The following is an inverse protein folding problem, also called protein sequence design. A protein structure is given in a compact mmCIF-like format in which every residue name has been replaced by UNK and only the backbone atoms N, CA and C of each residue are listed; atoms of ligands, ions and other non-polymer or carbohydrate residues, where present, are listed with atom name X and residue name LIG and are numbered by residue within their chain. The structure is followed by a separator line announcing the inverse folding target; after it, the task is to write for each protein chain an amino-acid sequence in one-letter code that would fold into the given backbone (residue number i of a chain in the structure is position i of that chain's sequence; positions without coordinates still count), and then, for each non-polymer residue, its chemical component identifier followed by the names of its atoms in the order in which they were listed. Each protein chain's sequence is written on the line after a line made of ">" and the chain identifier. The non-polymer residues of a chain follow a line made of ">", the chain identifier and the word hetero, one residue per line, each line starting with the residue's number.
data_IF_273156155148
#
_entry.id   IF_273156155148
#
_cell.length_a   1.000
_cell.length_b   1.000
_cell.length_c   1.000
_cell.angle_alpha   90.00
_cell.angle_beta   90.00
_cell.angle_gamma   90.00
#
_symmetry.space_group_name_H-M   'P 1'
#
loop_
_entity.id
_entity.type
_entity.pdbx_description
1 polymer ?
#
# COMPACT_ATOMS: atom_id res chain seq x y z
N UNK A 1 3.31 6.96 -5.56
CA UNK A 1 2.24 6.73 -4.45
C UNK A 1 1.36 8.20 -4.15
N UNK A 2 0.03 8.47 -3.68
CA UNK A 2 -0.42 9.52 -3.32
C UNK A 2 -0.78 10.70 -1.92
N UNK A 3 0.29 11.37 -1.30
CA UNK A 3 0.51 12.12 0.36
C UNK A 3 -0.72 12.58 0.34
N UNK A 4 -2.01 12.15 1.59
CA UNK A 4 -2.45 13.22 2.01
C UNK A 4 -1.46 14.73 2.09
N UNK A 5 -2.65 15.74 1.87
CA UNK A 5 -2.21 17.22 2.04
C UNK A 5 -2.05 17.65 3.31
N UNK A 6 -1.61 17.05 4.59
CA UNK A 6 -0.78 17.30 5.46
C UNK A 6 0.39 17.10 5.26
N UNK A 7 1.03 15.74 4.39
CA UNK A 7 2.26 15.96 3.78
C UNK A 7 2.79 16.10 2.88
N UNK A 8 1.91 16.99 1.64
CA UNK A 8 2.03 17.19 0.57
C UNK A 8 3.65 17.78 0.38
N UNK A 9 4.10 18.52 0.99
CA UNK A 9 5.43 18.91 1.26
C UNK A 9 6.84 18.06 1.99
N UNK A 10 6.50 16.93 2.44
CA UNK A 10 7.04 16.12 3.18
C UNK A 10 8.00 15.44 2.41
N UNK A 11 8.96 15.24 2.77
CA UNK A 11 10.49 14.65 1.93
C UNK A 11 10.54 13.03 2.34
N UNK A 12 11.08 12.03 2.15
CA UNK A 12 11.94 10.50 2.22
C UNK A 12 11.58 10.73 3.93
N UNK A 13 12.66 11.27 4.67
CA UNK A 13 12.95 10.92 5.55
C UNK A 13 11.41 11.47 6.94
N UNK A 14 10.82 12.72 6.10
CA UNK A 14 9.68 12.96 7.33
C UNK A 14 8.48 11.88 6.90
N UNK A 15 8.70 11.21 5.54
CA UNK A 15 7.36 9.86 5.61
C UNK A 15 7.89 8.91 6.42
N UNK A 16 9.02 8.22 6.45
CA UNK A 16 9.81 7.71 7.09
C UNK A 16 9.62 7.44 8.34
N UNK A 17 9.75 9.00 9.05
CA UNK A 17 9.31 9.27 10.40
C UNK A 17 7.88 9.06 10.78
N UNK A 18 6.78 9.49 9.99
CA UNK A 18 5.45 8.99 10.13
C UNK A 18 5.25 8.19 10.16
N UNK A 19 5.69 6.91 9.16
CA UNK A 19 5.18 6.03 9.07
C UNK A 19 5.82 4.76 10.38
N UNK A 20 6.54 5.34 11.50
CA UNK A 20 6.73 4.67 12.50
C UNK A 20 5.63 4.74 13.58
N UNK A 21 5.38 3.35 13.53
CA UNK A 21 3.96 2.55 14.79
C UNK A 21 2.71 2.66 13.27
N UNK A 22 2.75 3.42 11.76
CA UNK A 22 2.02 3.08 11.34
C UNK A 22 1.50 2.00 10.91
N UNK A 23 -0.33 1.85 10.97
CA UNK A 23 -0.74 1.21 10.16
C UNK A 23 -1.33 1.27 8.85
N UNK A 24 -0.67 -0.34 7.98
CA UNK A 24 -1.10 0.18 6.37
C UNK A 24 -1.72 -1.49 6.31
N UNK A 25 -2.76 -0.87 5.71
CA UNK A 25 -3.99 -1.69 5.10
C UNK A 25 -3.86 -1.39 3.72
N UNK A 26 -4.24 -2.90 3.29
CA UNK A 26 -3.83 -3.25 1.43
C UNK A 26 -5.45 -3.42 0.99
N UNK A 27 -5.72 -2.90 -0.59
CA UNK A 27 -6.86 -3.11 -0.83
C UNK A 27 -6.75 -3.68 -2.33
N UNK A 28 -7.92 -4.33 -2.67
CA UNK A 28 -7.76 -4.79 -4.00
C UNK A 28 -8.84 -4.36 -4.84
N UNK A 29 -9.09 -3.10 -4.20
CA UNK A 29 -10.39 -1.99 -5.56
C UNK A 29 -9.63 -0.89 -5.75
N UNK A 30 -10.49 0.41 -6.18
CA UNK A 30 -9.63 1.18 -6.69
C UNK A 30 -9.49 2.02 -5.94
N UNK A 31 -7.76 2.82 -6.26
CA UNK A 31 -7.36 3.76 -5.16
C UNK A 31 -8.18 5.42 -5.19
N UNK A 32 -8.47 5.58 -4.32
CA UNK A 32 -9.45 6.99 -4.20
C UNK A 32 -8.50 8.09 -4.94
N UNK A 33 -9.02 8.65 -5.28
CA UNK A 33 -8.92 10.00 -6.07
C UNK A 33 -7.64 10.80 -5.25
N UNK A 34 -7.71 11.12 -3.92
CA UNK A 34 -6.78 11.15 -2.86
C UNK A 34 -7.11 10.34 -1.58
N UNK A 35 -5.77 10.89 -0.29
CA UNK A 35 -6.06 9.74 0.39
C UNK A 35 -7.04 10.52 1.69
N UNK A 36 -7.50 11.66 1.47
CA UNK A 36 -8.62 12.27 2.53
C UNK A 36 -9.69 11.36 2.06
N UNK A 37 -10.02 10.42 1.40
CA UNK A 37 -11.27 10.42 0.39
C UNK A 37 -11.70 9.08 0.71
N UNK A 38 -12.69 8.71 1.54
CA UNK A 38 -13.34 7.06 1.30
C UNK A 38 -12.98 5.86 0.76
N UNK A 39 -12.34 4.88 1.10
CA UNK A 39 -12.26 4.03 0.14
C UNK A 39 -13.63 2.75 -0.47
N UNK A 40 -14.12 3.32 -1.72
CA UNK A 40 -14.88 2.60 -2.31
C UNK A 40 -15.52 1.50 -2.52
N UNK A 41 -15.85 0.48 -1.89
CA UNK A 41 -16.85 -0.72 -2.33
C UNK A 41 -15.29 -1.74 -1.32
N UNK A 42 -14.74 -0.88 -0.48
CA UNK A 42 -14.02 -1.93 0.98
C UNK A 42 -13.40 -3.08 0.51
N UNK A 43 -13.10 -3.42 -0.37
CA UNK A 43 -12.13 -4.67 -0.37
C UNK A 43 -10.91 -5.03 -0.02
N UNK A 44 -11.06 -4.68 1.41
CA UNK A 44 -10.24 -4.89 2.35
C UNK A 44 -9.35 -6.45 1.87
N UNK A 45 -7.93 -6.28 2.08
CA UNK A 45 -7.25 -7.65 1.69
C UNK A 45 -6.71 -7.96 3.10
N UNK A 46 -5.59 -7.06 3.73
CA UNK A 46 -4.75 -7.56 4.63
C UNK A 46 -4.40 -6.53 5.60
N UNK A 47 -3.91 -6.61 7.02
CA UNK A 47 -3.56 -5.27 7.84
C UNK A 47 -1.92 -5.74 8.08
N UNK A 48 -0.86 -4.21 8.40
CA UNK A 48 0.08 -4.72 9.09
C UNK A 48 0.37 -3.57 9.68
N UNK A 49 1.03 -3.81 11.08
CA UNK A 49 1.15 -2.82 11.86
C UNK A 49 2.45 -3.09 11.64
N UNK A 50 3.26 -1.81 11.29
CA UNK A 50 4.94 -1.07 11.84
C UNK A 50 5.04 -1.51 12.66
N UNK A 51 7.15 -1.33 13.43
CA UNK A 51 7.36 -1.12 14.30
C UNK A 51 7.69 0.17 14.08
N UNK A 52 8.25 0.88 15.35
CA UNK A 52 8.67 2.38 16.30
C UNK A 52 9.86 1.95 15.95
N UNK A 53 11.35 2.42 14.75
CA UNK A 53 11.34 3.06 13.61
C UNK A 53 10.24 1.91 12.90
N UNK A 54 10.05 2.24 11.76
CA UNK A 54 9.25 1.85 11.12
C UNK A 54 10.12 0.90 9.63
N UNK A 55 11.13 1.86 9.86
CA UNK A 55 12.55 1.61 8.46
C UNK A 55 13.47 1.36 9.40
N UNK A 56 14.88 0.22 9.03
CA UNK A 56 16.14 -0.22 9.30
C UNK A 56 16.87 -0.21 8.09
N UNK A 57 17.57 1.50 7.76
CA UNK A 57 17.36 1.86 6.72
C UNK A 57 16.73 1.73 5.74
N UNK A 58 16.85 1.40 4.51
CA UNK A 58 15.31 0.80 3.34
C UNK A 58 14.78 0.04 3.92
N UNK A 59 15.00 -0.77 4.52
CA UNK A 59 14.00 -2.02 4.73
C UNK A 59 13.11 -1.32 5.78
N UNK A 60 11.46 -1.65 4.98
CA UNK A 60 10.76 -1.66 6.13
C UNK A 60 10.37 -3.24 7.59
N UNK A 61 10.35 -2.36 7.99
CA UNK A 61 10.18 -3.27 9.91
C UNK A 61 8.43 -3.92 9.85
N UNK A 62 7.75 -4.49 9.45
CA UNK A 62 6.07 -4.69 10.30
C UNK A 62 6.39 -5.13 11.21
N UNK A 63 5.73 -5.43 12.34
CA UNK A 63 5.96 -5.95 13.59
C UNK A 63 5.23 -7.21 13.84
N UNK A 64 4.66 -7.71 12.79
CA UNK A 64 4.55 -9.75 12.41
C UNK A 64 5.33 -9.27 10.84
N UNK A 65 6.15 -9.96 10.44
CA UNK A 65 6.78 -10.65 9.24
C UNK A 65 5.86 -10.97 8.26
N UNK A 66 4.13 -11.83 8.59
CA UNK A 66 3.43 -12.18 7.73
C UNK A 66 2.17 -12.24 8.86
N UNK A 67 0.81 -11.40 8.11
CA UNK A 67 -0.32 -11.03 7.98
C UNK A 67 -1.48 -11.83 7.46
N UNK A 68 -2.20 -12.67 7.97
CA UNK A 68 -3.29 -13.58 7.29
C UNK A 68 -4.41 -12.28 6.60
N UNK A 69 -4.39 -13.12 5.53
CA UNK A 69 -5.28 -12.55 4.74
C UNK A 69 -6.57 -12.58 5.00
N UNK A 70 -7.70 -11.44 4.75
CA UNK A 70 -8.50 -11.47 5.35
C UNK A 70 -9.83 -11.79 4.03
N UNK A 71 -9.61 -11.30 2.92
CA UNK A 71 -10.44 -11.63 1.59
C UNK A 71 -9.32 -12.15 0.46
N UNK A 72 -9.82 -12.48 -0.60
CA UNK A 72 -9.21 -12.55 -2.26
C UNK A 72 -9.34 -11.55 -2.79
N UNK A 73 -8.15 -11.50 -3.51
CA UNK A 73 -8.20 -10.43 -4.87
C UNK A 73 -6.83 -9.90 -4.70
N UNK A 74 -5.91 -8.91 -5.83
CA UNK A 74 -5.12 -9.04 -6.82
C UNK A 74 -4.85 -7.67 -5.76
N UNK A 75 -3.95 -7.01 -5.09
CA UNK A 75 -3.46 -5.76 -4.46
C UNK A 75 -3.41 -4.82 -5.50
N UNK A 76 -4.12 -3.79 -5.01
CA UNK A 76 -4.02 -2.63 -6.09
C UNK A 76 -3.40 -1.10 -5.13
N UNK A 77 -3.50 -1.18 -3.85
CA UNK A 77 -3.12 -0.15 -3.15
C UNK A 77 -2.59 -0.15 -1.51
N UNK A 78 -2.10 0.37 -1.37
CA UNK A 78 -2.22 0.13 0.26
C UNK A 78 -2.17 1.76 0.85
N UNK A 79 -3.00 1.67 1.85
CA UNK A 79 -3.34 3.25 3.03
C UNK A 79 -3.12 2.58 3.96
N UNK A 80 -1.83 3.99 4.62
CA UNK A 80 -0.82 4.27 5.72
C UNK A 80 -1.46 4.72 6.33
N UNK A 81 -1.90 4.94 7.51
CA UNK A 81 -2.39 5.91 8.79
C UNK A 81 -1.65 5.81 9.87
N UNK A 82 -1.15 6.77 10.88
CA UNK A 82 -0.60 6.89 12.12
C UNK A 82 -1.25 5.99 12.89
N UNK A 83 -0.85 5.71 14.37
CA UNK A 83 -1.66 5.17 15.07
C UNK A 83 -2.33 6.24 15.83
N UNK A 84 -2.91 7.19 15.57
CA UNK A 84 -4.02 7.69 16.02
C UNK A 84 -5.08 7.97 14.62
N UNK A 85 -4.81 7.33 13.81
CA UNK A 85 -5.72 7.12 12.42
C UNK A 85 -5.70 8.07 11.80
N UNK A 86 -4.44 9.06 11.26
CA UNK A 86 -4.65 9.93 10.57
C UNK A 86 -3.69 9.48 8.88
N UNK A 87 -4.45 10.10 7.82
CA UNK A 87 -3.93 9.19 6.73
C UNK A 87 -2.85 10.20 6.63
N UNK A 88 -2.14 9.11 6.40
CA UNK A 88 -0.15 9.47 6.01
C UNK A 88 -0.24 9.70 4.04
N UNK A 89 -0.63 8.37 3.20
CA UNK A 89 -0.76 7.84 2.03
C UNK A 89 -1.33 7.04 1.54
N UNK A 90 -1.34 6.93 0.39
CA UNK A 90 -2.09 6.05 -0.41
C UNK A 90 -0.80 5.69 -1.48
N UNK A 91 -0.08 4.28 -1.23
CA UNK A 91 1.14 3.51 -2.02
C UNK A 91 0.34 3.07 -3.26
N UNK A 92 0.69 2.66 -4.19
CA UNK A 92 0.84 1.45 -5.41
C UNK A 92 0.78 0.34 -4.57
N UNK A 93 0.26 -0.72 -5.31
CA UNK A 93 0.80 -1.77 -4.30
C UNK A 93 0.36 -2.79 -6.50
N UNK A 94 1.11 -3.83 -6.16
CA UNK A 94 0.41 -5.65 -6.94
C UNK A 94 2.03 -5.73 -7.85
N UNK A 95 1.57 -6.53 -8.93
CA UNK A 95 2.75 -6.52 -9.94
C UNK A 95 2.93 -5.78 -10.57
N UNK A 96 4.41 -6.00 -10.97
CA UNK A 96 5.44 -4.74 -11.85
C UNK A 96 6.20 -3.41 -10.84
N UNK A 97 6.38 -2.19 -11.35
CA UNK A 97 7.68 -1.48 -10.17
C UNK A 97 6.47 -0.43 -9.42
N UNK A 98 6.00 -1.26 -8.52
CA UNK A 98 4.90 -0.51 -7.53
C UNK A 98 5.41 0.05 -6.32
N UNK A 99 5.37 0.99 -5.31
CA UNK A 99 5.73 1.52 -3.62
C UNK A 99 5.77 0.12 -3.39
N UNK A 100 4.83 -0.49 -3.25
CA UNK A 100 4.70 -1.90 -2.10
C UNK A 100 4.32 -3.23 -3.27
N UNK A 101 5.73 -4.19 -3.12
CA UNK A 101 5.44 -5.34 -3.55
C UNK A 101 4.91 -6.35 -2.17
N UNK A 102 4.33 -7.19 -2.78
CA UNK A 102 3.80 -8.56 -1.76
C UNK A 102 4.91 -9.96 -2.44
N UNK A 103 4.79 -10.99 -1.80
CA UNK A 103 5.52 -11.83 -1.95
C UNK A 103 5.12 -12.79 -2.91
N UNK A 104 3.47 -12.84 -3.05
CA UNK A 104 2.69 -13.03 -3.84
C UNK A 104 1.50 -11.85 -4.71
N UNK A 105 1.24 -12.37 -5.87
CA UNK A 105 0.44 -11.81 -7.11
C UNK A 105 -0.63 -11.24 -6.60
N UNK A 106 -1.24 -11.68 -5.98
CA UNK A 106 -2.69 -12.18 -5.28
C UNK A 106 -2.94 -12.76 -3.53
N UNK A 107 -3.70 -12.29 -3.35
CA UNK A 107 -4.28 -12.58 -1.85
C UNK A 107 -5.05 -14.02 -1.93
N UNK A 108 -4.99 -14.75 -0.70
CA UNK A 108 -6.33 -15.81 -1.04
C UNK A 108 -6.87 -15.89 1.10
N UNK A 109 -7.74 -15.64 0.91
CA UNK A 109 -8.49 -15.65 2.42
C UNK A 109 -7.78 -16.75 3.48
N UNK A 110 -7.41 -16.29 4.53
CA UNK A 110 -6.81 -17.00 5.47
C UNK A 110 -4.88 -17.67 5.02
N UNK A 111 -4.93 -17.12 3.96
CA UNK A 111 -2.87 -17.77 3.40
C UNK A 111 -2.24 -16.38 4.06
N UNK A 112 -0.86 -16.98 4.24
CA UNK A 112 0.10 -15.47 4.82
C UNK A 112 0.34 -14.77 3.84
N UNK A 113 0.14 -13.37 3.82
CA UNK A 113 0.80 -12.33 3.48
C UNK A 113 1.98 -11.43 3.65
N UNK A 114 2.64 -11.63 2.66
CA UNK A 114 4.24 -10.79 3.37
C UNK A 114 4.13 -9.49 2.60
N UNK A 115 5.26 -8.02 2.69
CA UNK A 115 5.46 -7.58 2.15
C UNK A 115 7.42 -7.60 1.77
N UNK A 116 7.50 -7.70 0.63
CA UNK A 116 8.97 -7.84 0.41
C UNK A 116 9.79 -6.39 -0.20
N UNK A 117 9.18 -5.64 -0.72
CA UNK A 117 9.69 -4.32 -1.00
C UNK A 117 8.50 -3.03 -0.43
N UNK A 118 9.11 -2.26 -0.30
CA UNK A 118 8.31 -0.84 0.21
C UNK A 118 9.19 0.32 -0.22
N UNK A 119 8.96 0.91 -0.56
CA UNK A 119 9.34 2.32 -1.10
C UNK A 119 8.69 3.45 -1.70
N UNK A 120 9.53 4.69 -1.61
CA UNK A 120 9.03 6.13 -1.03
C UNK A 120 9.01 6.89 -2.15
N UNK A 121 7.99 7.17 -3.03
CA UNK A 121 8.48 7.57 -4.20
C UNK A 121 7.81 9.02 -4.54
N UNK A 122 8.34 9.97 -4.26
CA UNK A 122 7.26 11.44 -3.69
C UNK A 122 7.19 11.55 -5.39
N UNK A 123 7.61 11.84 -6.22
CA UNK A 123 7.73 12.36 -7.76
C UNK A 123 7.66 11.19 -8.64
N UNK A 124 7.30 10.36 -8.35
CA UNK A 124 7.42 8.99 -9.20
C UNK A 124 5.95 8.98 -10.14
N UNK A 125 6.14 9.39 -11.61
CA UNK A 125 4.16 9.26 -12.02
C UNK A 125 3.90 7.75 -10.80
N UNK A 126 2.39 7.91 -11.05
CA UNK A 126 1.83 6.79 -10.81
C UNK A 126 1.51 5.89 -11.73
N UNK A 127 2.04 4.83 -11.05
CA UNK A 127 2.52 3.19 -11.84
C UNK A 127 0.68 3.13 -12.42
N UNK A 128 0.89 3.13 -14.14
CA UNK A 128 -0.58 2.64 -14.67
C UNK A 128 -1.22 1.53 -14.23
N UNK A 129 -1.87 1.10 -14.07
CA UNK A 129 -2.52 0.09 -13.60
C UNK A 129 -1.97 -1.22 -14.37
N UNK A 130 -1.50 -2.22 -13.74
CA UNK A 130 -1.39 -3.51 -14.42
C UNK A 130 -2.17 -4.46 -15.42
N UNK A 131 -2.63 -3.96 -16.37
CA UNK A 131 -3.34 -4.66 -17.05
C UNK A 131 -3.31 -6.40 -17.38
N UNK A 132 -4.07 -7.27 -17.32
CA UNK A 132 -3.65 -8.48 -17.53
C UNK A 132 -4.08 -8.46 -18.66
N UNK A 133 -3.26 -10.02 -19.50
CA UNK A 133 -4.07 -9.87 -20.86
C UNK A 133 -5.42 -10.05 -21.09
N UNK A 134 -5.82 -10.24 -20.04
CA UNK A 134 -7.42 -10.52 -19.91
C UNK A 134 -7.97 -8.87 -19.93
N UNK A 135 -7.87 -7.95 -19.18
CA UNK A 135 -8.31 -6.93 -18.77
C UNK A 135 -7.94 -5.74 -20.55
N UNK A 136 -6.73 -6.53 -21.06
CA UNK A 136 -6.40 -5.68 -22.68
C UNK A 136 -7.49 -6.03 -23.35
N UNK A 137 -7.74 -7.33 -23.66
CA UNK A 137 -8.94 -8.06 -24.71
C UNK A 137 -10.16 -7.00 -24.21
N UNK A 138 -10.49 -7.31 -22.60
CA UNK A 138 -11.67 -6.57 -22.31
C UNK A 138 -11.60 -5.24 -23.11
N UNK A 139 -10.68 -4.40 -23.40
CA UNK A 139 -10.95 -2.88 -23.53
C UNK A 139 -10.63 -1.98 -22.70
N UNK A 140 -10.46 -2.43 -21.23
CA UNK A 140 -9.78 -1.65 -20.57
C UNK A 140 -8.84 -1.02 -20.67
N UNK A 141 -8.59 0.13 -20.86
CA UNK A 141 -7.12 0.83 -20.99
C UNK A 141 -6.70 1.70 -19.93
#
# INVERSE_FOLDING_TARGET
>A
MKLAEAYAQANVEEIKTALAGATLRIYSCAQPASPEKSVERNRFLAEFQLASPAFEGDQIKPVEETVKAQDVGVPLFVRATTPEGVTIADFSAGPGDMDVKLADVSCTNGAPVRITKFQIRLKAPHPERHLSPRDRMMGLK
#
